data_IF_984643268532
#
_entry.id   IF_984643268532
#
_cell.length_a   1.000
_cell.length_b   1.000
_cell.length_c   1.000
_cell.angle_alpha   90.00
_cell.angle_beta   90.00
_cell.angle_gamma   90.00
#
_symmetry.space_group_name_H-M   'P 1'
#
loop_
_entity.id
_entity.type
_entity.pdbx_description
1 polymer ?
#
# COMPACT_ATOMS: atom_id res chain seq x y z
N UNK A 1 -23.05 -11.69 -4.24
CA UNK A 1 -23.29 -10.97 -3.27
C UNK A 1 -21.97 -11.16 -2.37
N UNK A 2 -21.72 -12.53 -2.29
CA UNK A 2 -20.06 -12.62 -1.04
C UNK A 2 -18.89 -12.68 -2.03
N UNK A 3 -18.38 -12.39 -2.98
CA UNK A 3 -17.55 -12.47 -4.21
C UNK A 3 -17.36 -10.86 -3.90
N UNK A 4 -18.46 -10.14 -4.54
CA UNK A 4 -18.24 -8.64 -4.13
C UNK A 4 -18.07 -7.90 -2.99
N UNK A 5 -18.80 -8.49 -2.03
CA UNK A 5 -18.05 -8.08 -0.09
C UNK A 5 -16.68 -8.20 -0.12
N UNK A 6 -15.89 -9.62 -0.56
CA UNK A 6 -14.19 -10.02 -0.39
C UNK A 6 -13.88 -8.49 -1.01
N UNK A 7 -13.93 -8.35 -2.76
CA UNK A 7 -13.54 -7.04 -3.17
C UNK A 7 -13.46 -5.57 -2.88
N UNK A 8 -14.90 -5.68 -1.92
CA UNK A 8 -14.72 -4.33 -1.38
C UNK A 8 -13.95 -4.20 -0.36
N UNK A 9 -14.17 -5.20 0.92
CA UNK A 9 -13.00 -5.04 1.95
C UNK A 9 -11.34 -5.24 1.62
N UNK A 10 -11.18 -5.68 0.45
CA UNK A 10 -10.11 -5.57 -0.11
C UNK A 10 -9.20 -3.92 -0.75
N UNK A 11 -10.52 -3.18 -1.28
CA UNK A 11 -10.46 -1.62 -1.62
C UNK A 11 -10.33 -1.55 -0.64
N UNK A 12 -11.29 -1.15 0.43
CA UNK A 12 -11.30 -0.46 1.73
C UNK A 12 -10.10 -0.86 2.02
N UNK A 13 -9.27 -1.88 2.68
CA UNK A 13 -7.85 -2.02 3.37
C UNK A 13 -6.89 -1.10 2.54
N UNK A 14 -6.95 -1.26 1.06
CA UNK A 14 -5.94 -1.00 0.60
C UNK A 14 -5.69 0.58 0.72
N UNK A 15 -7.06 1.51 0.75
CA UNK A 15 -7.15 2.52 0.78
C UNK A 15 -6.67 3.14 2.50
N UNK A 16 -7.11 2.03 3.28
CA UNK A 16 -6.13 2.96 4.46
C UNK A 16 -4.84 2.94 4.65
N UNK A 17 -4.17 1.53 4.11
CA UNK A 17 -2.94 1.73 3.57
C UNK A 17 -2.32 2.58 3.17
N UNK A 18 -2.69 3.44 1.88
CA UNK A 18 -2.79 4.43 1.46
C UNK A 18 -2.55 5.51 2.27
N UNK A 19 -3.82 5.84 3.02
CA UNK A 19 -4.28 6.82 4.35
C UNK A 19 -2.74 6.78 5.32
N UNK A 20 -2.56 5.90 5.48
CA UNK A 20 -1.69 5.69 6.84
C UNK A 20 -0.17 6.16 6.55
N UNK A 21 -0.17 5.63 5.13
CA UNK A 21 1.65 5.88 4.58
C UNK A 21 1.31 6.98 4.54
N UNK A 22 0.79 8.12 3.66
CA UNK A 22 0.81 9.23 3.45
C UNK A 22 0.87 10.09 5.07
N UNK A 23 0.11 9.87 5.70
CA UNK A 23 -0.25 10.54 6.72
C UNK A 23 1.58 10.27 8.19
N UNK A 24 2.01 9.12 7.73
CA UNK A 24 3.31 9.07 8.33
C UNK A 24 4.25 9.82 7.28
N UNK A 25 4.09 9.79 6.08
CA UNK A 25 5.00 11.05 5.26
C UNK A 25 4.71 12.13 5.32
N UNK A 26 3.32 12.85 6.03
CA UNK A 26 2.91 14.59 6.11
C UNK A 26 3.71 14.61 7.62
N UNK A 27 3.67 13.43 8.41
CA UNK A 27 3.59 13.68 9.79
C UNK A 27 5.51 13.65 9.83
N UNK A 28 6.16 13.24 9.25
CA UNK A 28 7.83 13.16 8.91
C UNK A 28 8.28 14.15 8.51
N UNK A 29 7.75 15.03 7.33
CA UNK A 29 7.90 16.20 6.83
C UNK A 29 7.56 17.21 7.94
N UNK A 30 6.56 17.48 8.94
CA UNK A 30 6.18 18.16 9.41
C UNK A 30 7.44 18.08 10.64
N UNK A 31 7.38 17.22 11.44
CA UNK A 31 8.51 17.50 12.32
C UNK A 31 10.01 16.55 11.82
N UNK A 32 10.61 16.94 10.78
CA UNK A 32 11.84 16.74 9.96
C UNK A 32 12.84 16.98 9.98
N UNK A 33 12.43 18.45 11.40
CA UNK A 33 13.97 19.18 11.58
C UNK A 33 13.85 18.39 13.42
N UNK A 34 12.84 18.30 13.90
CA UNK A 34 13.24 17.86 15.44
C UNK A 34 13.70 16.55 15.45
N UNK A 35 13.04 15.69 14.14
CA UNK A 35 13.97 14.53 14.00
C UNK A 35 14.98 14.74 13.77
N UNK A 36 15.49 15.33 12.62
CA UNK A 36 17.13 15.44 12.38
C UNK A 36 17.84 16.08 13.23
N UNK A 37 18.49 15.40 14.39
CA UNK A 37 19.26 16.21 15.75
C UNK A 37 20.82 16.50 14.61
N UNK A 38 21.00 16.93 13.54
CA UNK A 38 22.20 16.77 12.62
C UNK A 38 23.18 16.00 12.09
N UNK A 39 22.36 14.51 12.05
CA UNK A 39 23.31 13.66 11.64
C UNK A 39 22.91 13.18 10.07
N UNK A 40 23.84 13.22 9.33
CA UNK A 40 23.73 13.14 7.94
C UNK A 40 23.76 11.83 7.80
N UNK A 41 23.87 10.85 8.11
CA UNK A 41 23.63 9.46 8.35
C UNK A 41 22.29 9.14 8.22
N UNK A 42 21.57 10.00 9.43
CA UNK A 42 19.71 10.08 9.45
C UNK A 42 19.04 10.51 8.13
N UNK A 43 19.54 11.36 7.38
CA UNK A 43 19.03 12.11 6.51
C UNK A 43 18.79 10.62 5.24
N UNK A 44 19.92 10.17 4.69
CA UNK A 44 19.78 8.88 3.98
C UNK A 44 18.78 7.91 4.09
N UNK A 45 18.67 7.61 5.43
CA UNK A 45 17.63 6.62 5.94
C UNK A 45 16.26 7.18 5.80
N UNK A 46 16.12 8.58 6.03
CA UNK A 46 15.10 8.80 6.14
C UNK A 46 14.51 9.05 4.94
N UNK A 47 15.40 9.35 3.52
CA UNK A 47 15.00 9.28 2.33
C UNK A 47 14.28 8.37 1.91
N UNK A 48 14.70 7.03 2.42
CA UNK A 48 14.95 5.84 1.58
C UNK A 48 13.34 5.86 2.21
N UNK A 49 13.33 5.56 3.09
CA UNK A 49 11.76 5.79 3.74
C UNK A 49 10.72 6.46 3.16
N UNK A 50 10.93 7.31 2.80
CA UNK A 50 10.33 8.09 2.13
C UNK A 50 9.59 7.70 0.49
N UNK A 51 10.94 6.94 0.29
CA UNK A 51 10.95 6.48 -1.21
C UNK A 51 9.94 4.97 -1.40
N UNK A 52 10.48 4.49 -0.18
CA UNK A 52 9.71 3.49 -0.31
C UNK A 52 8.30 3.21 -0.03
N UNK A 53 7.59 3.98 0.55
CA UNK A 53 6.54 4.56 1.55
C UNK A 53 5.72 5.48 -0.16
N UNK A 54 6.83 6.05 -0.83
CA UNK A 54 6.29 6.63 -1.80
C UNK A 54 5.77 5.68 -3.10
N UNK A 55 6.72 4.61 -3.06
CA UNK A 55 6.45 3.49 -4.04
C UNK A 55 4.92 2.37 -3.36
N UNK A 56 4.88 2.26 -2.00
CA UNK A 56 4.06 1.55 -1.81
C UNK A 56 2.61 2.42 -2.04
N UNK A 57 2.75 3.59 -2.25
CA UNK A 57 1.31 4.58 -2.14
C UNK A 57 0.79 3.98 -4.14
N UNK A 58 1.84 4.40 -4.58
CA UNK A 58 1.62 3.82 -6.29
C UNK A 58 1.54 2.62 -6.28
N UNK A 59 2.06 1.30 -5.92
CA UNK A 59 1.44 0.56 -6.28
C UNK A 59 0.14 -0.22 -5.66
N UNK A 60 -0.14 0.87 -4.09
CA UNK A 60 -1.56 0.78 -3.81
C UNK A 60 -2.61 1.02 -4.77
N UNK A 61 -2.55 2.24 -5.46
CA UNK A 61 -3.47 2.70 -6.44
C UNK A 61 -3.63 2.13 -7.61
N UNK A 62 -2.70 1.64 -8.13
CA UNK A 62 -2.44 0.15 -9.31
C UNK A 62 -3.50 -1.23 -8.84
N UNK A 63 -3.14 -1.85 -7.61
CA UNK A 63 -4.02 -2.32 -6.67
C UNK A 63 -5.48 -2.26 -6.85
N UNK A 64 -5.35 -1.13 -6.20
CA UNK A 64 -7.16 -0.47 -6.28
C UNK A 64 -7.48 -0.79 -8.08
N UNK A 65 -6.96 -0.08 -8.96
CA UNK A 65 -7.32 -0.13 -10.18
C UNK A 65 -7.93 -1.59 -10.89
N UNK A 66 -6.72 -2.62 -9.92
CA UNK A 66 -6.91 -4.13 -10.37
C UNK A 66 -8.03 -4.73 -9.97
N UNK A 67 -8.27 -4.23 -8.68
CA UNK A 67 -9.86 -5.08 -7.95
C UNK A 67 -10.90 -4.22 -8.47
N UNK A 68 -10.70 -2.84 -9.05
CA UNK A 68 -12.48 -2.11 -9.60
C UNK A 68 -12.14 -2.96 -11.08
N UNK A 69 -11.25 -2.77 -11.75
CA UNK A 69 -11.12 -3.88 -13.25
C UNK A 69 -11.25 -5.44 -12.97
N UNK A 70 -11.58 -5.74 -12.19
CA UNK A 70 -11.84 -7.20 -11.65
C UNK A 70 -13.13 -7.25 -11.12
N UNK A 71 -14.07 -6.60 -10.47
CA UNK A 71 -14.93 -6.43 -9.58
C UNK A 71 -16.08 -5.96 -11.77
N UNK A 72 -15.75 -5.00 -12.04
CA UNK A 72 -16.09 -4.72 -13.43
C UNK A 72 -16.38 -5.65 -14.48
N UNK A 73 -15.39 -6.65 -14.38
CA UNK A 73 -15.52 -7.75 -15.20
C UNK A 73 -16.16 -9.12 -15.30
N UNK A 74 -16.39 -9.27 -13.38
CA UNK A 74 -17.21 -10.27 -12.56
C UNK A 74 -18.46 -9.70 -12.88
N UNK A 75 -19.11 -8.50 -12.61
CA UNK A 75 -20.49 -8.02 -13.07
C UNK A 75 -21.03 -7.86 -14.63
N UNK A 76 -20.14 -7.53 -15.46
CA UNK A 76 -20.70 -7.75 -16.70
C UNK A 76 -20.10 -9.12 -17.23
N UNK A 77 -19.83 -10.03 -17.04
CA UNK A 77 -19.19 -11.35 -17.26
C UNK A 77 -21.14 -12.36 -17.51
N UNK A 78 -21.09 -12.91 -18.67
CA UNK A 78 -22.37 -13.30 -18.55
C UNK A 78 -22.34 -14.85 -18.65
N UNK A 79 -20.80 -15.16 -19.01
CA UNK A 79 -20.74 -16.54 -18.82
C UNK A 79 -20.37 -17.20 -17.50
N UNK A 80 -20.89 -18.23 -17.04
CA UNK A 80 -21.12 -18.50 -15.43
C UNK A 80 -19.34 -19.42 -15.21
N UNK A 81 -19.16 -20.40 -16.08
CA UNK A 81 -17.80 -20.54 -16.25
C UNK A 81 -16.35 -19.74 -16.17
N UNK A 82 -16.47 -18.49 -16.58
CA UNK A 82 -15.65 -17.16 -15.92
C UNK A 82 -16.09 -16.85 -14.65
N UNK A 83 -17.18 -16.50 -14.17
CA UNK A 83 -17.81 -16.02 -13.07
C UNK A 83 -16.99 -16.80 -12.09
N UNK A 84 -16.81 -17.60 -12.13
CA UNK A 84 -16.26 -19.01 -10.89
C UNK A 84 -14.84 -18.68 -11.09
N UNK A 85 -14.29 -18.68 -12.60
CA UNK A 85 -12.69 -18.14 -12.53
C UNK A 85 -12.19 -17.21 -12.01
N UNK A 86 -13.09 -15.82 -11.77
CA UNK A 86 -12.78 -14.96 -11.56
C UNK A 86 -12.63 -14.58 -9.92
N UNK A 87 -11.52 -14.56 -9.38
CA UNK A 87 -11.31 -14.60 -7.69
C UNK A 87 -10.48 -13.61 -7.39
N UNK A 88 -10.85 -13.25 -6.03
CA UNK A 88 -9.83 -12.18 -5.57
C UNK A 88 -8.71 -12.82 -5.57
N UNK A 89 -8.12 -13.57 -5.12
CA UNK A 89 -7.30 -14.51 -5.31
C UNK A 89 -6.41 -14.48 -7.14
N UNK A 90 -6.46 -13.73 -7.86
CA UNK A 90 -6.54 -14.12 -9.29
C UNK A 90 -4.51 -13.13 -8.87
N UNK A 91 -3.90 -13.30 -9.73
CA UNK A 91 -2.42 -13.61 -9.49
C UNK A 91 -2.13 -11.80 -9.89
N UNK A 92 -3.24 -11.44 -10.79
CA UNK A 92 -3.13 -10.19 -11.05
C UNK A 92 -3.64 -8.93 -10.26
N UNK A 93 -4.14 -9.41 -9.20
CA UNK A 93 -4.56 -8.46 -8.28
C UNK A 93 -3.29 -8.76 -7.09
N UNK A 94 -3.17 -10.01 -6.65
CA UNK A 94 -2.52 -10.63 -5.78
C UNK A 94 -1.23 -9.88 -5.63
N UNK A 95 -0.46 -9.80 -6.91
CA UNK A 95 0.95 -9.62 -6.95
C UNK A 95 1.12 -8.37 -6.07
N UNK A 96 0.12 -7.45 -7.02
CA UNK A 96 0.55 -5.73 -6.90
C UNK A 96 0.02 -5.90 -5.10
N UNK A 97 -1.23 -6.28 -4.80
CA UNK A 97 -1.58 -5.96 -3.62
C UNK A 97 -0.16 -6.78 -2.58
N UNK A 98 0.42 -7.69 -2.90
CA UNK A 98 1.28 -8.17 -1.59
C UNK A 98 2.69 -7.28 -1.83
N UNK A 99 3.32 -6.78 -2.95
CA UNK A 99 4.00 -5.77 -3.41
C UNK A 99 3.87 -4.56 -2.27
N UNK A 100 2.57 -4.22 -2.82
CA UNK A 100 2.08 -3.27 -1.75
C UNK A 100 2.17 -3.30 -0.33
N UNK A 101 1.75 -4.36 0.14
CA UNK A 101 1.76 -4.57 1.93
C UNK A 101 2.85 -4.50 2.06
N UNK A 102 3.85 -5.23 1.39
CA UNK A 102 4.96 -5.71 1.83
C UNK A 102 6.32 -4.39 1.47
N UNK A 103 6.04 -3.45 1.03
CA UNK A 103 6.26 -2.13 0.87
C UNK A 103 6.18 -1.35 1.92
N UNK A 104 4.80 -1.27 1.98
CA UNK A 104 4.30 -0.57 3.43
C UNK A 104 4.72 -0.92 4.81
N UNK A 105 5.41 -2.04 4.83
CA UNK A 105 5.47 -3.17 5.95
C UNK A 105 6.96 -2.33 6.34
N UNK A 106 7.85 -2.65 4.94
CA UNK A 106 9.24 -2.33 5.14
C UNK A 106 9.65 -0.92 5.00
N UNK A 107 8.73 -0.10 5.01
CA UNK A 107 8.44 1.01 5.12
C UNK A 107 8.45 1.83 6.31
N UNK A 108 7.97 1.10 6.98
CA UNK A 108 6.98 1.57 8.01
C UNK A 108 7.84 1.47 8.92
N UNK A 109 8.83 -0.54 9.16
CA UNK A 109 9.45 -0.94 9.79
C UNK A 109 11.24 -0.04 9.90
N UNK A 110 11.24 0.29 8.69
CA UNK A 110 12.63 1.63 8.41
C UNK A 110 12.15 2.55 9.06
N UNK A 111 11.06 3.22 9.20
CA UNK A 111 10.90 4.63 10.07
C UNK A 111 10.73 4.09 11.17
N UNK A 112 10.20 3.06 12.01
CA UNK A 112 10.45 2.98 13.31
C UNK A 112 11.62 2.81 14.02
N UNK A 113 12.75 1.78 12.84
CA UNK A 113 14.07 1.63 12.84
C UNK A 113 14.94 2.81 12.92
N UNK A 114 14.58 3.69 12.19
CA UNK A 114 15.00 5.01 12.53
C UNK A 114 14.55 6.33 13.39
N UNK A 115 13.57 6.62 14.01
CA UNK A 115 13.09 6.95 15.18
C UNK A 115 13.74 6.25 16.01
N UNK A 116 13.61 5.25 16.61
CA UNK A 116 14.63 4.52 17.86
C UNK A 116 16.38 4.76 18.04
N UNK A 117 16.74 4.45 16.55
CA UNK A 117 17.89 5.13 16.68
C UNK A 117 18.11 6.77 16.92
N UNK A 118 17.58 7.29 16.38
CA UNK A 118 17.39 9.03 16.57
C UNK A 118 16.43 9.64 17.81
N UNK A 119 16.30 8.59 18.94
CA UNK A 119 15.49 8.65 19.94
C UNK A 119 16.51 9.42 21.06
#
# INVERSE_FOLDING_TARGET
MEKEKSFEYAHNAIKLIISLSTGIIAFTITFLKDILKDEISAICTLKWSWIILGTSILFGIITIFSIIGSLHSLSTTKDENKKKKIDVYSLNIQLPAIITIFSFLVGVALFISFAFKNL
#
